data_IF_241528679595
#
_entry.id   IF_241528679595
#
_cell.length_a   1.000
_cell.length_b   1.000
_cell.length_c   1.000
_cell.angle_alpha   90.00
_cell.angle_beta   90.00
_cell.angle_gamma   90.00
#
_symmetry.space_group_name_H-M   'P 1'
#
loop_
_entity.id
_entity.type
_entity.pdbx_description
1 polymer ?
#
# COMPACT_ATOMS: atom_id res chain seq x y z
N UNK A 1 39.55 -8.98 -22.26
CA UNK A 1 38.84 -8.07 -22.60
C UNK A 1 38.02 -7.55 -22.56
N UNK A 2 37.31 -7.35 -21.01
CA UNK A 2 36.07 -6.80 -20.34
C UNK A 2 35.46 -5.55 -21.03
N UNK A 3 34.35 -6.15 -21.85
CA UNK A 3 33.75 -4.49 -22.19
C UNK A 3 32.91 -4.02 -21.45
N UNK A 4 33.14 -2.92 -20.83
CA UNK A 4 32.53 -1.79 -20.30
C UNK A 4 31.12 -1.75 -20.59
N UNK A 5 30.31 -2.19 -20.23
CA UNK A 5 29.19 -1.90 -20.07
C UNK A 5 29.00 -0.47 -19.69
N UNK A 6 28.68 0.66 -19.76
CA UNK A 6 28.93 1.80 -19.26
C UNK A 6 27.96 1.88 -18.59
N UNK A 7 27.99 2.48 -17.42
CA UNK A 7 27.20 2.72 -16.36
C UNK A 7 26.17 3.56 -16.58
N UNK A 8 26.26 4.60 -17.17
CA UNK A 8 24.96 5.58 -17.56
C UNK A 8 23.79 4.48 -18.75
N UNK A 9 24.07 3.53 -19.60
CA UNK A 9 23.33 2.69 -19.80
C UNK A 9 22.75 2.05 -18.66
N UNK A 10 23.19 2.08 -17.53
CA UNK A 10 21.85 0.97 -16.69
C UNK A 10 21.26 1.67 -15.95
N UNK A 11 21.70 3.49 -15.61
CA UNK A 11 20.73 4.59 -15.37
C UNK A 11 19.97 4.71 -16.13
N UNK A 12 20.25 4.80 -17.79
CA UNK A 12 18.69 5.12 -19.12
C UNK A 12 17.52 3.60 -18.61
N UNK A 13 18.11 2.49 -18.56
CA UNK A 13 17.54 1.71 -18.26
C UNK A 13 16.54 2.09 -16.88
N UNK A 14 17.24 2.41 -15.52
CA UNK A 14 16.12 2.56 -14.21
C UNK A 14 15.13 3.61 -14.69
N UNK A 15 15.85 4.68 -15.43
CA UNK A 15 15.13 6.04 -15.39
C UNK A 15 13.49 5.82 -16.67
N UNK A 16 13.46 4.93 -16.91
CA UNK A 16 12.29 4.02 -17.32
C UNK A 16 11.18 3.70 -16.78
N UNK A 17 12.05 2.50 -15.86
CA UNK A 17 11.17 1.96 -14.98
C UNK A 17 10.62 2.77 -14.23
N UNK A 18 10.71 3.73 -12.97
CA UNK A 18 10.50 4.58 -12.49
C UNK A 18 9.42 5.42 -12.46
N UNK A 19 8.76 5.77 -13.76
CA UNK A 19 7.90 6.10 -13.81
C UNK A 19 6.18 4.96 -13.87
N UNK A 20 6.40 3.67 -14.55
CA UNK A 20 5.10 2.79 -14.61
C UNK A 20 5.36 1.85 -13.33
N UNK A 21 6.23 2.12 -12.67
CA UNK A 21 6.31 2.06 -11.38
C UNK A 21 5.75 2.55 -10.35
N UNK A 22 5.38 3.78 -10.57
CA UNK A 22 4.57 5.11 -9.56
C UNK A 22 3.59 4.56 -9.97
N UNK A 23 2.74 4.64 -11.27
CA UNK A 23 1.86 4.34 -11.67
C UNK A 23 1.11 3.25 -10.70
N UNK A 24 2.51 1.84 -10.31
CA UNK A 24 1.29 0.66 -10.25
C UNK A 24 1.37 0.54 -8.53
N UNK A 25 2.17 1.34 -7.97
CA UNK A 25 2.16 1.89 -6.26
C UNK A 25 0.41 2.83 -5.92
N UNK A 26 0.38 3.92 -7.25
CA UNK A 26 -0.87 4.59 -7.08
C UNK A 26 -2.05 3.95 -7.01
N UNK A 27 -2.15 2.81 -7.87
CA UNK A 27 -2.91 1.54 -7.83
C UNK A 27 -3.22 0.78 -7.01
N UNK A 28 -2.45 0.92 -5.78
CA UNK A 28 -2.36 -0.13 -4.84
C UNK A 28 -3.37 0.65 -3.60
N UNK A 29 -2.81 1.98 -3.89
CA UNK A 29 -3.78 3.40 -2.81
C UNK A 29 -4.70 3.44 -3.34
N UNK A 30 -5.56 3.74 -4.59
CA UNK A 30 -6.57 3.75 -4.93
C UNK A 30 -7.41 2.95 -4.33
N UNK A 31 -7.21 1.47 -4.76
CA UNK A 31 -7.77 0.39 -3.97
C UNK A 31 -8.05 0.18 -2.94
N UNK A 32 -6.96 0.63 -2.34
CA UNK A 32 -7.30 0.41 -0.82
C UNK A 32 -8.02 1.40 -0.27
N UNK A 33 -7.80 2.86 -0.81
CA UNK A 33 -8.81 4.05 -0.38
C UNK A 33 -10.19 3.72 -0.70
N UNK A 34 -10.88 3.00 -2.22
CA UNK A 34 -11.85 2.63 -2.23
C UNK A 34 -12.25 1.62 -1.01
N UNK A 35 -11.78 1.10 -0.49
CA UNK A 35 -12.70 0.40 0.52
C UNK A 35 -12.78 0.85 1.83
N UNK A 36 -11.97 2.11 1.53
CA UNK A 36 -12.62 3.40 3.20
C UNK A 36 -13.52 4.19 2.49
N UNK A 37 -14.29 4.14 1.56
CA UNK A 37 -15.59 4.69 0.96
C UNK A 37 -15.05 6.09 0.79
N UNK A 38 -13.92 6.52 0.15
CA UNK A 38 -12.99 7.43 -0.18
C UNK A 38 -12.75 7.46 -1.13
N UNK A 39 -13.81 8.52 -1.81
CA UNK A 39 -13.39 8.71 -2.97
C UNK A 39 -12.20 9.54 -3.81
N UNK A 40 -11.00 9.30 -3.97
CA UNK A 40 -10.59 10.30 -4.92
C UNK A 40 -9.37 11.20 -4.22
N UNK A 41 -8.98 11.20 -3.24
CA UNK A 41 -8.20 12.04 -2.68
C UNK A 41 -6.84 11.36 -2.13
N UNK A 42 -5.92 11.32 -3.36
CA UNK A 42 -4.30 10.47 -3.30
C UNK A 42 -3.70 11.56 -2.57
N UNK A 43 -3.25 11.42 -1.20
CA UNK A 43 -2.60 12.32 -0.05
C UNK A 43 -1.52 13.36 -1.01
N UNK A 44 -1.57 14.42 -0.96
CA UNK A 44 -0.36 15.20 -1.55
C UNK A 44 0.95 15.19 -0.52
N UNK A 45 0.90 15.17 0.67
CA UNK A 45 1.54 15.18 2.11
C UNK A 45 1.71 14.11 2.63
N UNK A 46 3.13 13.27 3.40
CA UNK A 46 2.81 12.84 4.59
C UNK A 46 1.93 13.26 5.53
N UNK A 47 1.73 14.86 6.06
CA UNK A 47 0.97 15.16 6.83
C UNK A 47 -0.23 15.44 6.96
N UNK A 48 -0.68 15.46 5.35
CA UNK A 48 -2.71 14.78 5.24
C UNK A 48 -2.89 13.86 5.58
N UNK A 49 -1.76 12.72 5.05
CA UNK A 49 -2.07 11.57 5.54
C UNK A 49 -2.58 10.79 7.37
N UNK A 50 -1.41 11.09 7.90
CA UNK A 50 -1.64 11.47 9.01
C UNK A 50 -2.64 12.32 9.92
N UNK A 51 -2.77 13.18 9.30
CA UNK A 51 -4.11 14.19 9.72
C UNK A 51 -5.35 13.35 9.59
N UNK A 52 -5.21 12.58 8.25
CA UNK A 52 -6.29 12.11 7.99
C UNK A 52 -6.58 10.65 8.97
N UNK A 53 -5.12 9.82 8.65
CA UNK A 53 -5.42 8.74 9.95
C UNK A 53 -5.92 8.97 11.26
N UNK A 54 -5.47 10.11 11.76
CA UNK A 54 -5.98 10.51 13.09
C UNK A 54 -7.30 11.08 13.56
N UNK A 55 -7.33 11.84 12.37
CA UNK A 55 -9.09 12.23 12.53
C UNK A 55 -10.00 11.33 13.27
N UNK A 56 -10.88 11.15 13.91
CA UNK A 56 -12.19 10.70 14.23
C UNK A 56 -13.66 11.07 12.71
N UNK A 57 -13.81 9.76 12.39
CA UNK A 57 -14.97 9.62 11.18
C UNK A 57 -15.76 8.26 11.36
N UNK A 58 -16.76 8.51 11.07
CA UNK A 58 -18.30 7.40 11.22
C UNK A 58 -18.04 6.05 10.10
N UNK A 59 -17.28 7.05 9.32
CA UNK A 59 -17.36 5.64 7.84
C UNK A 59 -16.56 4.58 8.29
N UNK A 60 -15.14 5.13 8.88
CA UNK A 60 -14.16 4.41 8.91
C UNK A 60 -13.23 4.57 10.11
N UNK A 61 -13.52 3.48 11.48
CA UNK A 61 -12.84 3.61 12.47
C UNK A 61 -11.07 3.92 12.59
N UNK A 62 -10.96 4.77 12.91
CA UNK A 62 -9.03 5.76 13.48
C UNK A 62 -8.60 3.93 13.44
N UNK A 63 -8.73 2.78 13.72
CA UNK A 63 -7.91 2.13 14.19
C UNK A 63 -7.73 0.95 12.90
N UNK A 64 -8.66 0.92 12.11
CA UNK A 64 -8.81 0.34 10.68
C UNK A 64 -8.43 0.74 9.82
N UNK A 65 -7.92 2.56 9.89
CA UNK A 65 -7.25 3.11 8.96
C UNK A 65 -6.03 3.03 9.00
N UNK A 66 -5.07 3.09 10.56
CA UNK A 66 -4.14 2.85 11.12
C UNK A 66 -3.68 1.34 10.86
N UNK A 67 -4.24 0.44 10.85
CA UNK A 67 -3.87 -1.16 10.22
C UNK A 67 -3.56 -0.79 8.50
N UNK A 68 -4.34 -0.31 7.95
CA UNK A 68 -4.49 -0.17 6.42
C UNK A 68 -3.28 0.54 5.86
N UNK A 69 -3.40 1.67 6.54
CA UNK A 69 -1.94 2.70 5.97
C UNK A 69 -0.87 1.51 6.85
N UNK A 70 -0.14 1.25 7.62
CA UNK A 70 0.56 0.62 8.08
C UNK A 70 0.47 -0.69 7.23
N UNK A 71 -0.04 -1.31 6.50
CA UNK A 71 0.02 -2.53 5.92
C UNK A 71 0.33 -2.04 4.38
N UNK A 72 -0.15 -0.85 3.95
CA UNK A 72 0.13 -0.55 2.80
C UNK A 72 1.44 -0.08 2.16
N UNK A 73 2.19 0.54 3.75
CA UNK A 73 3.21 1.41 3.61
C UNK A 73 4.28 0.08 3.43
N UNK A 74 4.02 -0.55 4.51
CA UNK A 74 4.67 -2.24 4.50
C UNK A 74 5.12 -2.80 3.36
N UNK A 75 3.91 -2.99 2.17
CA UNK A 75 3.94 -3.75 1.20
C UNK A 75 4.28 -2.81 -0.11
N UNK A 76 4.32 -1.86 0.48
CA UNK A 76 4.90 -0.99 -0.85
C UNK A 76 6.55 -0.35 -0.90
N UNK A 77 6.88 -0.43 0.49
CA UNK A 77 8.33 -0.34 1.02
C UNK A 77 8.92 -1.76 0.44
N UNK A 78 7.90 -3.50 1.15
CA UNK A 78 8.66 -4.24 0.26
C UNK A 78 8.64 -5.07 -0.88
N UNK A 79 7.86 -4.07 -1.41
CA UNK A 79 7.87 -4.39 -3.23
C UNK A 79 9.27 -3.36 -3.49
N UNK A 80 8.53 -1.94 -3.34
CA UNK A 80 10.58 -1.94 -4.00
C UNK A 80 12.10 -2.12 -3.20
N UNK A 81 11.96 -2.43 -2.54
CA UNK A 81 13.56 -3.68 -2.39
C UNK A 81 13.27 -4.87 -3.03
N UNK A 82 12.05 -5.01 -3.56
CA UNK A 82 12.17 -6.81 -4.04
C UNK A 82 12.29 -6.23 -5.72
N UNK A 83 11.87 -4.97 -5.86
CA UNK A 83 12.69 -4.41 -7.24
C UNK A 83 13.94 -4.10 -7.31
N UNK A 84 14.67 -3.49 -6.10
CA UNK A 84 15.77 -3.22 -5.89
C UNK A 84 17.02 -4.52 -6.03
N UNK A 85 16.47 -4.86 -5.04
CA UNK A 85 17.35 -6.24 -5.15
C UNK A 85 17.29 -7.26 -5.89
N UNK A 86 16.22 -8.00 -5.98
CA UNK A 86 15.32 -8.86 -7.21
C UNK A 86 15.11 -8.54 -8.29
N UNK A 87 14.93 -7.47 -8.85
CA UNK A 87 14.57 -6.79 -10.15
C UNK A 87 13.34 -7.63 -10.41
N UNK A 88 12.25 -7.81 -9.41
CA UNK A 88 10.63 -8.26 -9.78
C UNK A 88 9.79 -7.58 -9.28
N UNK A 89 9.11 -7.14 -10.31
CA UNK A 89 7.88 -6.55 -10.10
C UNK A 89 6.47 -7.24 -9.77
N UNK A 90 6.37 -6.79 -8.32
CA UNK A 90 4.93 -7.31 -8.25
C UNK A 90 3.71 -6.88 -8.31
N UNK A 91 2.44 -7.74 -9.21
CA UNK A 91 1.83 -7.17 -9.63
C UNK A 91 0.38 -6.36 -8.98
N UNK A 92 0.26 -4.98 -9.05
CA UNK A 92 -0.65 -4.25 -7.73
C UNK A 92 -1.74 -4.82 -7.16
N UNK A 93 -2.52 -6.03 -8.02
CA UNK A 93 -3.41 -6.30 -7.56
C UNK A 93 -2.79 -7.96 -6.91
N UNK A 94 -2.08 -8.44 -6.48
CA UNK A 94 -1.66 -9.80 -6.24
C UNK A 94 -0.99 -8.81 -4.70
N UNK A 95 -0.44 -7.65 -4.75
CA UNK A 95 -0.07 -6.95 -3.25
C UNK A 95 -1.32 -6.48 -2.60
N UNK A 96 -1.99 -6.12 -3.44
CA UNK A 96 -3.79 -5.96 -2.95
C UNK A 96 -4.30 -6.82 -2.23
N UNK A 97 -3.93 -8.43 -3.19
CA UNK A 97 -4.74 -9.78 -1.99
C UNK A 97 -3.91 -10.05 -0.81
N UNK A 98 -2.64 -9.69 -1.10
CA UNK A 98 -1.94 -9.92 0.40
C UNK A 98 -2.30 -9.32 1.22
N UNK A 99 -2.17 -7.64 1.44
CA UNK A 99 -2.84 -6.68 2.14
C UNK A 99 -4.39 -7.27 2.27
N UNK A 100 -5.15 -6.94 1.80
CA UNK A 100 -6.07 -8.31 2.31
C UNK A 100 -6.38 -9.13 3.16
N UNK A 101 -5.65 -9.71 3.06
CA UNK A 101 -5.22 -10.88 3.71
C UNK A 101 -4.65 -10.75 5.21
N UNK A 102 -3.68 -10.10 4.70
CA UNK A 102 -3.45 -9.27 6.37
C UNK A 102 -4.06 -8.60 7.44
N UNK A 103 -4.55 -7.47 6.78
CA UNK A 103 -5.78 -6.98 7.15
C UNK A 103 -7.00 -7.65 7.63
N UNK A 104 -7.19 -8.81 7.11
CA UNK A 104 -8.45 -9.40 7.62
C UNK A 104 -8.00 -10.42 8.93
N UNK A 105 -6.36 -10.89 8.86
CA UNK A 105 -5.50 -11.54 9.74
C UNK A 105 -5.46 -10.93 10.83
N UNK A 106 -4.98 -9.34 11.00
CA UNK A 106 -4.80 -8.45 11.84
C UNK A 106 -5.76 -8.63 12.74
N UNK A 107 -7.44 -8.23 11.88
CA UNK A 107 -8.77 -8.22 12.58
C UNK A 107 -9.04 -9.51 13.17
N UNK A 108 -9.18 -10.43 12.84
CA UNK A 108 -9.47 -11.77 13.49
C UNK A 108 -8.51 -12.08 14.21
N UNK A 109 -7.08 -12.13 14.05
CA UNK A 109 -6.12 -12.16 15.35
C UNK A 109 -6.27 -11.32 17.26
N UNK A 110 -7.01 -9.78 16.55
CA UNK A 110 -7.71 -9.23 17.56
C UNK A 110 -9.69 -9.11 17.79
N UNK A 111 -10.21 -10.29 17.03
CA UNK A 111 -11.67 -10.65 17.21
C UNK A 111 -12.15 -10.83 18.75
N UNK A 112 -11.60 -11.45 19.88
CA UNK A 112 -11.78 -11.53 20.84
C UNK A 112 -11.61 -10.36 21.45
N UNK A 113 -11.54 -9.27 20.92
CA UNK A 113 -11.91 -7.61 21.99
C UNK A 113 -12.86 -6.95 21.49
N UNK A 114 -13.82 -6.27 22.39
CA UNK A 114 -14.68 -5.48 21.43
C UNK A 114 -14.59 -4.58 20.67
N UNK A 115 -15.57 -4.89 19.23
CA UNK A 115 -15.89 -3.60 18.28
C UNK A 115 -14.89 -4.86 16.88
N UNK A 116 -14.14 -5.59 17.33
CA UNK A 116 -13.46 -6.33 16.03
C UNK A 116 -14.31 -6.41 15.00
N UNK A 117 -15.49 -7.22 15.16
CA UNK A 117 -16.67 -7.74 14.48
C UNK A 117 -17.47 -6.76 13.30
N UNK A 118 -17.34 -5.33 14.03
CA UNK A 118 -17.55 -4.13 13.31
C UNK A 118 -16.67 -3.94 12.15
N UNK A 119 -15.38 -3.86 12.26
CA UNK A 119 -14.00 -3.58 11.52
C UNK A 119 -14.04 -4.43 10.75
N UNK A 120 -14.46 -5.85 10.63
CA UNK A 120 -14.34 -7.03 9.76
C UNK A 120 -15.55 -6.42 9.07
N UNK A 121 -16.67 -6.30 8.86
CA UNK A 121 -17.95 -5.99 8.48
C UNK A 121 -17.57 -4.98 7.43
N UNK A 122 -17.14 -3.36 8.17
CA UNK A 122 -16.68 -2.24 7.58
C UNK A 122 -15.61 -2.90 6.56
N UNK A 123 -14.33 -3.93 6.99
CA UNK A 123 -13.92 -3.69 5.79
C UNK A 123 -14.39 -4.56 4.65
N UNK A 124 -15.30 -5.70 4.45
CA UNK A 124 -15.80 -6.53 3.75
C UNK A 124 -16.43 -5.95 3.10
N UNK A 125 -17.09 -4.48 2.97
CA UNK A 125 -18.02 -3.69 2.07
C UNK A 125 -17.57 -3.16 0.92
#
# INVERSE_FOLDING_TARGET
MQGFLSLKDLECAQAKSGKSDLGSFDLVWKRVLSRLDRLQILFQTWEDLMVWMTASSVIAPQILRKFVVQATIFHLWRQRNNILHNQRLIPPDLIFNMLDRDIRNIINSRRRRKGCEILMQLWLR
#
